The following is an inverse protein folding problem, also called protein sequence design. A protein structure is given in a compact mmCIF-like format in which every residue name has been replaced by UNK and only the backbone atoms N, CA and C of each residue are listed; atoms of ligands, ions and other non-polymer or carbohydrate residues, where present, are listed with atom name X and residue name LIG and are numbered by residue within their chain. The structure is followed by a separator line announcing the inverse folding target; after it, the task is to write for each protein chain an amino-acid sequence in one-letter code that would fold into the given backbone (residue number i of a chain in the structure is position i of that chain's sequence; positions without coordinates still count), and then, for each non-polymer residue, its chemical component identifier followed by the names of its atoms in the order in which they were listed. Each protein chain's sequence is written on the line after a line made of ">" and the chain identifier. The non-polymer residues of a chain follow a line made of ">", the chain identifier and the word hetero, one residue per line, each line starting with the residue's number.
data_IF_887548535183
#
_entry.id   IF_887548535183
#
_cell.length_a   1.000
_cell.length_b   1.000
_cell.length_c   1.000
_cell.angle_alpha   90.00
_cell.angle_beta   90.00
_cell.angle_gamma   90.00
#
_symmetry.space_group_name_H-M   'P 1'
#
loop_
_entity.id
_entity.type
_entity.pdbx_description
1 polymer ?
#
# COMPACT_ATOMS: atom_id res chain seq x y z
N UNK A 1 -1.16 -32.58 -4.88
CA UNK A 1 -2.84 -32.32 -3.44
C UNK A 1 -2.07 -31.02 -2.23
N UNK A 2 -2.22 -30.34 -3.02
CA UNK A 2 -1.19 -28.85 -2.19
C UNK A 2 -2.89 -28.46 -1.25
N UNK A 3 -3.91 -28.70 -1.44
CA UNK A 3 -4.86 -28.36 -0.99
C UNK A 3 -5.08 -29.34 0.43
N UNK A 4 -4.60 -30.60 0.55
CA UNK A 4 -4.99 -31.91 1.33
C UNK A 4 -4.34 -31.35 2.39
N UNK A 5 -3.30 -30.85 2.34
CA UNK A 5 -2.25 -30.43 3.99
C UNK A 5 -2.04 -28.89 3.54
N UNK A 6 -2.85 -27.85 3.85
CA UNK A 6 -2.24 -26.47 3.18
C UNK A 6 -1.64 -26.41 4.49
N UNK A 7 -1.79 -26.14 5.87
CA UNK A 7 -0.82 -26.12 7.00
C UNK A 7 0.26 -27.02 7.48
N UNK A 8 1.07 -27.66 6.79
CA UNK A 8 2.16 -28.67 6.94
C UNK A 8 3.32 -27.90 7.19
N UNK A 9 4.15 -28.12 8.13
CA UNK A 9 5.52 -27.43 8.20
C UNK A 9 6.13 -29.07 8.15
N UNK A 10 7.34 -28.78 6.94
CA UNK A 10 8.70 -29.71 7.22
C UNK A 10 9.74 -28.97 7.12
N UNK A 11 9.73 -27.53 7.45
CA UNK A 11 11.51 -26.97 7.21
C UNK A 11 10.95 -25.58 7.23
N UNK A 12 12.07 -24.49 7.46
CA UNK A 12 11.66 -22.84 7.81
C UNK A 12 11.13 -22.75 6.49
N UNK A 13 11.32 -22.77 5.26
CA UNK A 13 10.95 -22.64 3.82
C UNK A 13 10.20 -23.63 2.98
N UNK A 14 9.85 -24.40 3.85
CA UNK A 14 8.76 -25.72 2.95
C UNK A 14 7.70 -26.07 3.86
N UNK A 15 6.65 -25.04 4.12
CA UNK A 15 5.22 -25.09 4.47
C UNK A 15 4.24 -24.93 3.61
N UNK A 16 3.53 -25.38 4.22
CA UNK A 16 2.32 -25.42 3.44
C UNK A 16 1.47 -23.93 2.64
N UNK A 17 0.52 -24.24 1.68
CA UNK A 17 -0.09 -22.93 1.13
C UNK A 17 -0.70 -22.01 1.94
N UNK A 18 -0.98 -22.48 2.91
CA UNK A 18 -1.96 -21.92 3.98
C UNK A 18 -1.18 -20.99 4.75
N UNK A 19 -0.22 -21.07 5.19
CA UNK A 19 1.20 -20.53 5.83
C UNK A 19 1.61 -19.20 5.08
N UNK A 20 1.84 -19.76 3.19
CA UNK A 20 2.48 -19.06 2.95
C UNK A 20 1.37 -17.63 2.45
N UNK A 21 0.20 -17.83 2.41
CA UNK A 21 -1.25 -16.93 2.82
C UNK A 21 -1.31 -16.20 3.57
N UNK A 22 -0.95 -16.16 4.78
CA UNK A 22 -1.12 -15.62 5.81
C UNK A 22 0.45 -15.01 6.32
N UNK A 23 1.46 -15.45 5.65
CA UNK A 23 2.76 -14.38 5.55
C UNK A 23 2.30 -13.50 4.80
N UNK A 24 2.61 -13.43 3.67
CA UNK A 24 2.01 -12.64 2.88
C UNK A 24 0.96 -11.76 2.85
N UNK A 25 -0.06 -12.27 3.31
CA UNK A 25 -1.78 -11.03 4.28
C UNK A 25 -0.84 -10.04 5.26
N UNK A 26 -0.31 -10.96 5.76
CA UNK A 26 -0.04 -10.13 7.22
C UNK A 26 0.42 -8.75 6.47
N UNK A 27 2.08 -9.35 5.72
CA UNK A 27 2.66 -8.27 5.06
C UNK A 27 2.02 -6.93 4.46
N UNK A 28 1.20 -7.26 3.60
CA UNK A 28 0.29 -6.62 2.95
C UNK A 28 -0.91 -5.63 3.88
N UNK A 29 -1.24 -6.26 4.89
CA UNK A 29 -2.10 -5.85 5.49
C UNK A 29 -1.02 -4.73 6.65
N UNK A 30 0.20 -4.99 7.06
CA UNK A 30 0.80 -4.07 7.49
C UNK A 30 1.64 -2.89 6.58
N UNK A 31 1.82 -3.06 5.23
CA UNK A 31 2.74 -2.17 4.36
C UNK A 31 1.82 -1.30 3.99
N UNK A 32 0.21 -1.94 3.64
CA UNK A 32 -0.83 -1.44 3.60
C UNK A 32 -1.75 -0.39 4.28
N UNK A 33 -1.69 -0.94 5.68
CA UNK A 33 -2.32 0.00 6.51
C UNK A 33 -1.11 1.26 7.00
N UNK A 34 0.09 0.83 7.31
CA UNK A 34 0.75 1.80 7.59
C UNK A 34 0.81 3.36 6.16
N UNK A 35 0.85 2.69 4.76
CA UNK A 35 0.59 3.47 3.71
C UNK A 35 -0.72 4.31 3.71
N UNK A 36 -1.67 3.63 3.95
CA UNK A 36 -2.94 4.62 4.73
C UNK A 36 -3.21 5.18 5.78
N UNK A 37 -2.39 4.87 6.55
CA UNK A 37 -2.25 6.18 8.49
C UNK A 37 -1.17 6.77 7.96
N UNK A 38 0.07 6.92 7.17
CA UNK A 38 0.63 8.02 6.48
C UNK A 38 -0.23 8.53 4.92
N UNK A 39 -0.73 7.86 3.99
CA UNK A 39 -1.37 8.69 3.15
C UNK A 39 -2.27 9.37 3.16
N UNK A 40 -3.52 9.05 3.64
CA UNK A 40 -4.27 9.39 3.87
C UNK A 40 -4.41 11.44 4.57
N UNK A 41 -3.89 11.20 5.62
CA UNK A 41 -3.75 12.47 6.27
C UNK A 41 -2.98 13.44 5.70
N UNK A 42 -2.12 12.68 4.93
CA UNK A 42 -0.97 13.77 3.87
C UNK A 42 -1.63 14.21 2.46
N UNK A 43 -2.74 13.24 1.94
CA UNK A 43 -3.59 13.62 0.99
C UNK A 43 -4.60 14.85 1.49
N UNK A 44 -5.23 14.69 2.68
CA UNK A 44 -6.08 15.45 3.15
C UNK A 44 -4.80 16.90 3.38
N UNK A 45 -3.92 16.86 4.01
CA UNK A 45 -3.21 18.00 3.92
C UNK A 45 -2.77 18.68 2.45
N UNK A 46 -2.21 17.95 1.27
CA UNK A 46 -2.18 18.46 0.26
C UNK A 46 -3.02 18.65 -0.48
N UNK A 47 -4.09 18.01 -0.24
CA UNK A 47 -5.59 18.56 -1.12
C UNK A 47 -6.15 19.90 -0.99
N UNK A 48 -6.10 20.30 1.17
CA UNK A 48 -6.34 21.16 1.84
C UNK A 48 -5.48 22.64 1.30
N UNK A 49 -4.28 22.54 1.31
CA UNK A 49 -2.94 23.50 1.21
C UNK A 49 -3.05 23.34 -0.14
N UNK A 50 -3.47 24.12 -1.18
CA UNK A 50 -3.04 24.18 -2.48
C UNK A 50 -1.02 24.51 -2.62
N UNK A 51 -0.73 25.46 -1.49
CA UNK A 51 0.24 25.70 -1.47
C UNK A 51 1.54 24.59 -1.42
N UNK A 52 1.30 23.33 -0.52
CA UNK A 52 1.92 22.29 -0.17
C UNK A 52 2.05 21.83 -1.21
N UNK A 53 0.78 21.72 -1.73
CA UNK A 53 0.42 20.60 -2.86
C UNK A 53 1.01 20.95 -4.11
N UNK A 54 1.89 22.49 -4.16
CA UNK A 54 2.48 22.44 -5.50
C UNK A 54 3.86 22.29 -4.97
N UNK A 55 4.36 22.58 -4.17
CA UNK A 55 5.42 22.34 -3.62
C UNK A 55 5.99 20.85 -3.67
N UNK A 56 4.98 19.88 -3.27
CA UNK A 56 5.47 18.34 -3.24
C UNK A 56 4.89 17.65 -4.34
N UNK A 57 3.96 18.40 -5.56
CA UNK A 57 3.70 17.57 -6.44
C UNK A 57 4.77 17.39 -7.26
N UNK A 58 5.83 17.96 -7.84
CA UNK A 58 6.85 17.73 -8.91
C UNK A 58 7.78 16.31 -7.79
N UNK A 59 7.64 16.45 -6.65
CA UNK A 59 8.94 15.05 -6.00
C UNK A 59 7.51 14.02 -6.16
N UNK A 60 6.67 13.58 -6.00
CA UNK A 60 5.48 12.48 -6.27
C UNK A 60 5.57 12.59 -7.87
N UNK A 61 5.44 13.33 -8.62
CA UNK A 61 5.38 12.92 -9.95
C UNK A 61 6.96 12.35 -10.95
N UNK A 62 8.14 12.40 -9.88
CA UNK A 62 9.13 12.08 -10.33
C UNK A 62 9.47 10.55 -9.08
N UNK A 63 8.64 10.70 -7.94
CA UNK A 63 8.71 9.42 -7.28
C UNK A 63 7.95 8.03 -7.89
N UNK A 64 6.57 8.67 -8.33
CA UNK A 64 5.83 7.43 -8.33
C UNK A 64 5.91 6.71 -9.48
N UNK A 65 6.68 7.19 -10.73
CA UNK A 65 6.66 6.09 -11.84
C UNK A 65 7.71 5.41 -11.71
N UNK A 66 8.80 5.68 -10.61
CA UNK A 66 9.90 4.46 -10.14
C UNK A 66 9.33 2.99 -9.95
N UNK A 67 9.86 2.24 -10.23
CA UNK A 67 9.41 0.36 -10.09
C UNK A 67 9.67 0.34 -8.49
N UNK A 68 8.31 -0.15 -8.09
CA UNK A 68 8.31 -0.36 -6.12
C UNK A 68 9.28 -1.62 -6.30
N UNK A 69 9.90 -1.97 -6.83
CA UNK A 69 10.71 -3.52 -6.67
C UNK A 69 12.22 -2.72 -6.91
N UNK A 70 11.90 -1.41 -6.97
CA UNK A 70 13.84 -0.63 -7.64
C UNK A 70 14.23 0.15 -6.03
N UNK A 71 12.93 0.10 -4.98
CA UNK A 71 13.24 0.15 -3.79
C UNK A 71 13.12 -1.04 -2.73
N UNK A 72 13.30 -2.15 -2.96
CA UNK A 72 13.66 -3.50 -2.69
C UNK A 72 15.17 -2.85 -2.09
N UNK A 73 16.26 -3.16 -2.66
CA UNK A 73 17.66 -2.63 -2.24
C UNK A 73 18.14 -1.95 -1.13
N UNK A 74 16.75 -0.59 -1.58
CA UNK A 74 17.65 0.02 0.06
C UNK A 74 16.50 -0.49 0.79
N UNK A 75 15.32 -1.14 0.75
CA UNK A 75 14.82 -1.87 2.02
C UNK A 75 15.47 -2.41 2.61
N UNK A 76 16.35 -3.59 2.02
CA UNK A 76 17.66 -4.63 2.71
C UNK A 76 18.25 -4.10 2.92
N UNK A 77 18.63 -2.91 2.31
CA UNK A 77 20.52 -2.58 2.88
C UNK A 77 19.95 -1.90 4.38
N UNK A 78 18.65 -1.00 4.52
CA UNK A 78 18.48 -0.35 5.61
C UNK A 78 17.89 -1.06 6.86
N UNK A 79 16.95 -1.99 6.65
CA UNK A 79 16.37 -2.82 7.34
C UNK A 79 17.24 -4.25 8.03
N UNK A 80 18.21 -4.49 6.80
CA UNK A 80 18.96 -5.97 7.06
C UNK A 80 17.86 -7.32 7.03
N UNK A 81 16.87 -6.74 6.64
CA UNK A 81 15.93 -8.41 6.86
C UNK A 81 15.36 -8.42 5.88
N UNK A 82 14.52 -9.28 4.68
CA UNK A 82 13.67 -9.65 3.94
C UNK A 82 12.06 -9.57 4.16
N UNK A 83 11.63 -9.59 5.82
CA UNK A 83 10.32 -9.32 5.97
C UNK A 83 9.94 -8.09 6.22
N UNK A 84 11.07 -6.61 6.46
CA UNK A 84 10.81 -5.54 6.67
C UNK A 84 10.93 -4.86 5.16
N UNK A 85 11.93 -5.49 4.70
CA UNK A 85 12.30 -4.70 3.19
C UNK A 85 11.35 -5.09 2.09
N UNK A 86 10.23 -6.43 2.49
CA UNK A 86 9.02 -6.77 1.47
C UNK A 86 7.61 -5.53 2.39
N UNK A 87 7.78 -5.48 3.05
CA UNK A 87 6.88 -4.51 3.96
C UNK A 87 7.15 -3.11 3.39
N UNK A 88 8.24 -2.31 3.40
CA UNK A 88 8.61 -0.98 2.82
C UNK A 88 8.21 -1.26 1.41
N UNK A 89 8.34 -2.20 0.77
CA UNK A 89 8.38 -1.90 -0.66
C UNK A 89 6.94 -1.89 -1.22
N UNK A 90 5.92 -2.59 -0.43
CA UNK A 90 4.32 -2.85 -0.11
C UNK A 90 3.64 -1.31 0.31
N UNK A 91 4.19 -0.38 1.33
CA UNK A 91 4.26 0.85 1.86
C UNK A 91 4.76 1.98 0.29
N UNK A 92 5.92 1.75 0.17
CA UNK A 92 6.19 2.75 -0.96
C UNK A 92 5.29 2.68 -2.24
N UNK A 93 4.88 1.31 -2.99
CA UNK A 93 3.94 1.13 -3.48
C UNK A 93 2.42 1.65 -3.24
N UNK A 94 1.97 1.80 -2.47
CA UNK A 94 0.71 1.70 -1.82
C UNK A 94 0.42 3.24 -1.43
N UNK A 95 1.27 4.06 -0.93
CA UNK A 95 1.58 5.46 -0.40
C UNK A 95 1.07 6.19 -2.15
N UNK A 96 1.40 6.07 -2.84
CA UNK A 96 1.17 7.27 -3.48
C UNK A 96 -0.31 6.93 -4.43
N UNK A 97 -1.04 6.20 -4.60
CA UNK A 97 -2.38 6.12 -5.04
C UNK A 97 -3.32 6.97 -3.94
N UNK A 98 -3.24 6.40 -2.19
CA UNK A 98 -3.54 7.05 -1.41
C UNK A 98 -3.35 8.52 -1.33
N UNK A 99 -2.21 8.99 -1.17
CA UNK A 99 -2.22 10.64 -1.14
C UNK A 99 -3.07 11.27 -2.24
N UNK A 100 -2.65 10.62 -3.73
CA UNK A 100 -3.27 11.41 -5.14
C UNK A 100 -4.66 11.72 -4.33
N UNK A 101 -5.32 10.01 -4.57
CA UNK A 101 -6.64 9.87 -4.97
C UNK A 101 -7.45 11.10 -3.45
N UNK A 102 -6.71 10.76 -2.52
CA UNK A 102 -7.43 11.89 -1.45
C UNK A 102 -6.98 13.27 -1.43
N UNK A 103 -5.92 13.68 -2.03
CA UNK A 103 -6.08 14.90 -2.22
C UNK A 103 -6.91 15.54 -2.86
N UNK A 104 -7.16 14.70 -4.66
CA UNK A 104 -7.96 15.17 -5.73
C UNK A 104 -9.74 15.11 -4.94
N UNK A 105 -9.74 14.28 -4.07
CA UNK A 105 -11.25 14.05 -3.73
C UNK A 105 -11.53 14.92 -2.75
N UNK A 106 -9.98 15.88 -1.86
CA UNK A 106 -10.14 16.64 -1.21
C UNK A 106 -10.79 18.27 -2.36
N UNK A 107 -9.52 18.35 -3.05
CA UNK A 107 -10.12 18.99 -4.03
C UNK A 107 -11.33 19.34 -4.94
N UNK A 108 -12.37 18.40 -4.87
CA UNK A 108 -13.25 18.26 -5.24
C UNK A 108 -14.57 18.75 -4.51
N UNK A 109 -14.46 19.56 -3.05
CA UNK A 109 -15.41 19.70 -2.39
C UNK A 109 -15.62 20.97 -2.83
N UNK A 110 -16.80 21.21 -2.92
CA UNK A 110 -17.54 22.61 -3.24
C UNK A 110 -16.92 23.67 -2.06
N UNK A 111 -16.89 24.02 -2.77
CA UNK A 111 -16.44 25.59 -2.32
C UNK A 111 -17.49 26.19 -1.19
N UNK A 112 -18.33 26.08 -1.58
CA UNK A 112 -19.41 26.46 -0.78
C UNK A 112 -19.38 26.15 0.61
N UNK A 113 -19.31 24.39 0.65
CA UNK A 113 -19.05 24.26 2.36
C UNK A 113 -17.67 24.62 3.18
N UNK A 114 -16.82 25.13 1.86
CA UNK A 114 -15.47 25.94 2.67
C UNK A 114 -16.08 27.09 3.38
N UNK A 115 -16.74 28.14 2.38
CA UNK A 115 -17.44 29.32 2.69
C UNK A 115 -18.29 29.59 3.95
N UNK A 116 -19.36 28.18 4.22
CA UNK A 116 -20.09 27.79 5.30
C UNK A 116 -19.43 28.04 6.58
N UNK A 117 -17.65 27.16 6.84
CA UNK A 117 -16.92 26.90 7.30
C UNK A 117 -16.52 28.05 8.03
N UNK A 118 -15.93 29.08 7.28
CA UNK A 118 -15.31 30.44 7.18
C UNK A 118 -16.40 31.26 8.42
N UNK A 119 -17.75 31.28 7.73
CA UNK A 119 -18.43 31.98 8.42
C UNK A 119 -19.14 31.64 9.65
N UNK A 120 -18.80 30.33 9.90
CA UNK A 120 -19.17 29.46 11.38
C UNK A 120 -17.83 29.67 12.42
N UNK A 121 -16.86 30.09 11.41
CA UNK A 121 -15.70 30.44 12.25
C UNK A 121 -15.16 29.04 12.86
N UNK A 122 -14.75 28.00 12.25
CA UNK A 122 -14.70 26.42 12.38
C UNK A 122 -12.91 26.17 12.33
N UNK A 123 -12.39 26.02 13.37
CA UNK A 123 -11.26 25.76 13.50
C UNK A 123 -10.95 24.36 12.00
N UNK A 124 -9.63 24.22 12.06
CA UNK A 124 -9.23 23.59 10.38
C UNK A 124 -9.06 22.10 11.03
N UNK A 125 -9.06 21.94 12.09
CA UNK A 125 -9.14 20.46 12.36
C UNK A 125 -10.98 19.90 12.49
N UNK A 126 -11.83 21.33 12.77
CA UNK A 126 -13.27 20.92 12.42
C UNK A 126 -13.87 20.54 10.98
N UNK A 127 -12.68 21.34 10.47
CA UNK A 127 -13.04 21.57 9.07
C UNK A 127 -12.85 19.85 8.23
N UNK A 128 -11.47 19.74 9.01
CA UNK A 128 -11.42 18.50 8.16
C UNK A 128 -12.14 17.18 8.47
N UNK A 129 -12.18 17.32 9.94
CA UNK A 129 -13.07 15.60 10.13
C UNK A 129 -14.45 16.20 9.68
N UNK A 130 -15.42 17.25 9.94
CA UNK A 130 -16.51 17.07 9.77
C UNK A 130 -16.94 17.67 8.36
N UNK A 131 -16.64 18.08 7.45
CA UNK A 131 -16.64 18.80 6.15
C UNK A 131 -16.05 18.03 5.36
N UNK A 132 -14.81 17.94 5.60
CA UNK A 132 -14.05 17.20 3.96
C UNK A 132 -13.93 15.86 4.30
N UNK A 133 -13.80 15.13 5.40
CA UNK A 133 -13.77 13.15 5.68
C UNK A 133 -14.55 13.14 4.74
N UNK A 134 -16.43 13.43 5.68
CA UNK A 134 -17.33 12.59 5.03
C UNK A 134 -17.44 12.95 3.68
N UNK A 135 -17.31 14.66 3.07
CA UNK A 135 -17.68 14.72 1.66
C UNK A 135 -16.27 13.74 0.71
N UNK A 136 -15.49 13.75 1.25
CA UNK A 136 -14.28 12.83 0.55
C UNK A 136 -13.93 11.00 0.55
N UNK A 137 -15.20 10.78 1.63
CA UNK A 137 -15.36 9.16 1.95
C UNK A 137 -15.92 8.74 0.59
N UNK A 138 -16.71 9.33 -0.69
CA UNK A 138 -16.92 8.27 -1.55
C UNK A 138 -16.11 8.21 -2.70
N UNK A 139 -14.97 8.61 -2.88
CA UNK A 139 -13.94 9.23 -2.88
C UNK A 139 -12.52 8.01 -2.85
N UNK A 140 -12.62 7.94 -1.38
CA UNK A 140 -11.36 7.29 -1.22
C UNK A 140 -11.23 5.89 -1.63
N UNK A 141 -12.69 4.81 -1.52
CA UNK A 141 -12.43 3.32 -2.14
C UNK A 141 -11.64 3.50 -3.57
N UNK A 142 -11.29 4.50 -4.12
CA UNK A 142 -10.67 4.33 -5.87
C UNK A 142 -8.84 4.28 -5.58
N UNK A 143 -8.91 4.98 -4.42
CA UNK A 143 -7.30 4.97 -3.65
C UNK A 143 -7.20 4.00 -3.29
N UNK A 144 -7.56 3.03 -2.53
CA UNK A 144 -7.44 1.85 -1.62
C UNK A 144 -8.12 0.73 -2.32
N UNK A 145 -8.58 0.76 -3.32
CA UNK A 145 -8.33 -0.06 -4.38
C UNK A 145 -7.52 -0.49 -5.25
N UNK A 146 -6.94 0.86 -5.77
CA UNK A 146 -5.67 1.29 -6.51
C UNK A 146 -4.78 0.37 -5.62
N UNK A 147 -4.38 1.25 -4.53
CA UNK A 147 -3.57 0.58 -3.43
C UNK A 147 -3.03 -0.99 -3.46
N UNK A 148 -4.45 -1.03 -2.85
CA UNK A 148 -4.25 -2.81 -2.97
C UNK A 148 -3.95 -3.70 -3.67
N UNK A 149 -4.41 -3.25 -5.33
CA UNK A 149 -3.75 -4.04 -6.58
C UNK A 149 -2.31 -3.61 -6.44
N UNK A 150 -1.80 -2.52 -6.32
CA UNK A 150 -0.55 -2.55 -6.46
C UNK A 150 0.51 -3.29 -5.11
N UNK A 151 0.04 -3.32 -3.82
CA UNK A 151 0.28 -4.11 -2.92
C UNK A 151 0.67 -5.75 -2.79
N UNK A 152 -0.45 -6.45 -3.52
CA UNK A 152 -0.49 -7.37 -4.00
C UNK A 152 0.71 -7.61 -5.46
N UNK A 153 0.18 -6.91 -6.27
CA UNK A 153 1.63 -7.26 -7.49
C UNK A 153 2.84 -6.93 -6.96
N UNK A 154 2.73 -6.45 -6.12
CA UNK A 154 4.54 -6.08 -5.87
C UNK A 154 5.00 -7.27 -4.69
N UNK A 155 4.31 -7.58 -3.76
CA UNK A 155 4.39 -8.70 -2.69
C UNK A 155 4.91 -9.85 -3.16
N UNK A 156 4.39 -10.76 -4.38
CA UNK A 156 4.79 -11.52 -4.89
C UNK A 156 5.94 -11.73 -5.63
N UNK A 157 6.18 -10.09 -6.39
CA UNK A 157 7.78 -10.28 -6.97
C UNK A 157 8.47 -10.19 -5.87
N UNK A 158 8.31 -9.26 -4.82
CA UNK A 158 9.42 -9.15 -3.75
C UNK A 158 9.88 -10.26 -3.16
N UNK A 159 8.73 -10.93 -2.75
CA UNK A 159 9.20 -12.34 -2.13
C UNK A 159 9.74 -13.22 -3.09
N UNK A 160 9.42 -13.38 -4.45
CA UNK A 160 10.42 -14.05 -5.29
C UNK A 160 11.63 -13.69 -5.05
N UNK A 161 12.23 -12.84 -5.54
CA UNK A 161 13.10 -11.67 -5.00
C UNK A 161 14.14 -11.92 -3.35
N UNK A 162 13.39 -12.22 -2.06
CA UNK A 162 13.86 -12.25 -0.85
C UNK A 162 13.84 -13.65 -0.62
N UNK A 163 13.15 -14.09 -1.34
CA UNK A 163 12.77 -15.77 -0.43
C UNK A 163 12.33 -15.83 0.55
N UNK A 164 11.44 -17.03 1.23
CA UNK A 164 11.25 -17.06 2.59
C UNK A 164 9.85 -17.51 2.86
N UNK A 165 8.66 -17.53 3.79
CA UNK A 165 7.44 -18.17 3.70
C UNK A 165 6.79 -17.01 2.93
N UNK A 166 6.47 -17.11 2.07
CA UNK A 166 5.27 -15.89 1.19
C UNK A 166 4.91 -16.91 0.06
N UNK A 167 3.54 -16.51 -0.97
CA UNK A 167 2.78 -16.89 -1.70
C UNK A 167 3.86 -16.74 -2.87
N UNK A 168 4.31 -15.48 -3.18
CA UNK A 168 5.77 -14.97 -4.44
C UNK A 168 6.90 -16.24 -4.41
N UNK A 169 7.55 -16.57 -2.84
CA UNK A 169 8.27 -17.71 -3.10
C UNK A 169 8.10 -19.06 -3.46
N UNK A 170 7.16 -19.90 -3.01
CA UNK A 170 6.28 -20.28 -3.21
C UNK A 170 5.75 -20.65 -4.49
N UNK A 171 5.24 -20.06 -5.14
CA UNK A 171 5.21 -19.94 -6.79
C UNK A 171 7.12 -20.29 -7.19
N UNK A 172 7.81 -19.07 -6.85
CA UNK A 172 8.93 -19.26 -7.50
C UNK A 172 9.84 -20.73 -7.15
N UNK A 173 9.99 -21.39 -6.25
CA UNK A 173 10.06 -22.68 -6.29
C UNK A 173 9.44 -23.79 -6.51
N UNK A 174 8.09 -24.03 -6.52
CA UNK A 174 7.16 -24.61 -7.37
C UNK A 174 7.66 -24.63 -8.82
N UNK A 175 8.01 -23.60 -9.39
CA UNK A 175 8.17 -23.31 -10.72
C UNK A 175 9.56 -23.72 -10.83
N UNK A 176 10.63 -23.84 -10.05
CA UNK A 176 11.89 -24.40 -10.43
C UNK A 176 12.02 -25.65 -10.04
N UNK A 177 10.89 -26.20 -9.50
CA UNK A 177 11.03 -27.49 -8.93
C UNK A 177 10.08 -28.47 -10.70
N UNK A 178 9.78 -27.67 -11.33
CA UNK A 178 8.58 -28.06 -12.28
C UNK A 178 7.54 -28.56 -12.08
N UNK A 179 7.38 -28.36 -10.82
CA UNK A 179 5.90 -28.61 -10.66
C UNK A 179 4.62 -27.82 -10.88
N UNK A 180 4.29 -27.60 -12.08
CA UNK A 180 3.58 -26.46 -12.81
C UNK A 180 1.98 -26.76 -12.15
N UNK A 181 1.90 -28.18 -11.89
CA UNK A 181 0.40 -28.33 -11.45
C UNK A 181 0.24 -28.47 -10.18
N UNK A 182 1.09 -27.74 -9.63
CA UNK A 182 0.85 -26.99 -8.37
C UNK A 182 0.49 -25.44 -7.98
N UNK A 183 0.78 -25.35 -9.20
CA UNK A 183 0.66 -23.48 -9.22
C UNK A 183 -0.59 -22.87 -9.93
N UNK A 184 -1.40 -23.90 -10.58
CA UNK A 184 -2.53 -23.69 -11.34
C UNK A 184 -3.64 -24.18 -11.19
#
# INVERSE_FOLDING_TARGET
>A
DVFSKPFYVKGPNDQGIGWNILASLGRVGVGFGLAAAIGIPLGFILGRFQFLNAMVSPIISLLRPVSPLAWLPIGLLVFKAANPAAIWVIFISSIWPMIINTAVGVQRVPQDYLNVARVLNLSEWKVVTRILFPAVLPYMPTGIRLAIGMAWLVIVAAEMLTGGVGIGFWVWDEWNNLNVEHII
#
